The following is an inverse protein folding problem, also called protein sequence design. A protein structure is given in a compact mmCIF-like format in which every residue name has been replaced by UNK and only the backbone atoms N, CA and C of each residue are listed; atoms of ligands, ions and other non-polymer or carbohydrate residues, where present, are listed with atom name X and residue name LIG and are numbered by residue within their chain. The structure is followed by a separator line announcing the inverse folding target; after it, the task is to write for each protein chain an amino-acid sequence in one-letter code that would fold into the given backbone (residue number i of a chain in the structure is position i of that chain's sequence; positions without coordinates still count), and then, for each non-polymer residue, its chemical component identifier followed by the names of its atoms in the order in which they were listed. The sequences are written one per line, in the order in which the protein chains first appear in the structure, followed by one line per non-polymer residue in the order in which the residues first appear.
data_IF_572990551586
#
_entry.id   IF_572990551586
#
_cell.length_a   1.000
_cell.length_b   1.000
_cell.length_c   1.000
_cell.angle_alpha   90.00
_cell.angle_beta   90.00
_cell.angle_gamma   90.00
#
_symmetry.space_group_name_H-M   'P 1'
#
loop_
_entity.id
_entity.type
_entity.pdbx_description
1 polymer ?
#
# COMPACT_ATOMS: atom_id res chain seq x y z
N UNK A 1 -6.86 16.35 -23.77
CA UNK A 1 -6.99 14.96 -24.55
C UNK A 1 -5.58 14.28 -25.00
N UNK A 2 -5.35 13.75 -23.65
CA UNK A 2 -4.07 12.85 -23.58
C UNK A 2 -3.80 11.63 -25.21
N UNK A 3 -2.61 11.90 -26.13
CA UNK A 3 -2.55 11.26 -27.25
C UNK A 3 -2.17 10.33 -26.18
N UNK A 4 -2.46 9.17 -25.98
CA UNK A 4 -2.43 7.49 -26.11
C UNK A 4 -1.04 6.46 -27.03
N UNK A 5 -1.19 7.42 -28.01
CA UNK A 5 -0.84 6.58 -29.21
C UNK A 5 0.75 7.60 -29.34
N UNK A 6 1.96 6.19 -30.01
CA UNK A 6 2.91 6.15 -29.91
C UNK A 6 3.54 7.39 -31.03
N UNK A 7 4.06 8.13 -31.10
CA UNK A 7 4.27 9.35 -32.22
C UNK A 7 4.88 8.67 -32.71
N UNK A 8 6.17 8.06 -32.61
CA UNK A 8 7.28 7.36 -33.75
C UNK A 8 7.46 6.21 -33.85
N UNK A 9 8.41 5.22 -34.30
CA UNK A 9 8.44 3.80 -34.52
C UNK A 9 8.76 3.10 -33.06
N UNK A 10 9.97 3.91 -32.95
CA UNK A 10 10.22 3.14 -31.27
C UNK A 10 9.34 3.75 -30.20
N UNK A 11 8.73 4.18 -29.87
CA UNK A 11 7.95 3.93 -29.13
C UNK A 11 6.88 3.16 -29.38
N UNK A 12 6.29 2.66 -30.62
CA UNK A 12 5.52 1.24 -30.95
C UNK A 12 6.18 0.41 -30.66
N UNK A 13 7.09 0.01 -31.25
CA UNK A 13 8.06 -0.97 -30.91
C UNK A 13 8.55 -1.29 -29.19
N UNK A 14 8.81 -0.06 -28.50
CA UNK A 14 7.99 -0.10 -27.13
C UNK A 14 7.40 -0.54 -26.09
N UNK A 15 6.25 0.21 -27.28
CA UNK A 15 4.51 -0.18 -26.72
C UNK A 15 4.50 -1.69 -26.61
N UNK A 16 4.61 -2.38 -27.86
CA UNK A 16 4.38 -3.67 -27.97
C UNK A 16 5.66 -4.97 -27.57
N UNK A 17 6.81 -4.57 -27.29
CA UNK A 17 7.60 -5.30 -26.17
C UNK A 17 6.96 -5.51 -24.81
N UNK A 18 6.51 -4.18 -24.32
CA UNK A 18 5.85 -4.23 -23.25
C UNK A 18 4.42 -4.58 -23.14
N UNK A 19 3.76 -4.81 -23.50
CA UNK A 19 2.75 -5.32 -23.63
C UNK A 19 2.98 -6.67 -23.66
N UNK A 20 3.71 -7.01 -24.68
CA UNK A 20 4.07 -8.74 -24.80
C UNK A 20 4.64 -9.45 -23.50
N UNK A 21 5.37 -8.61 -22.83
CA UNK A 21 6.28 -8.72 -21.52
C UNK A 21 5.03 -9.07 -20.25
N UNK A 22 4.58 -8.05 -20.72
CA UNK A 22 3.19 -7.67 -19.67
C UNK A 22 2.33 -8.75 -19.58
N UNK A 23 1.76 -9.06 -20.89
CA UNK A 23 1.03 -11.00 -21.24
C UNK A 23 1.81 -12.01 -21.04
N UNK A 24 3.44 -12.28 -21.05
CA UNK A 24 3.71 -13.11 -21.04
C UNK A 24 4.27 -13.28 -19.21
N UNK A 25 4.21 -12.32 -18.61
CA UNK A 25 3.60 -12.36 -17.34
C UNK A 25 2.47 -12.91 -16.28
N UNK A 26 1.50 -12.15 -16.96
CA UNK A 26 0.43 -12.24 -16.96
C UNK A 26 -0.19 -14.34 -17.06
N UNK A 27 0.38 -14.52 -18.41
CA UNK A 27 0.08 -15.90 -18.55
C UNK A 27 1.30 -17.07 -17.67
N UNK A 28 2.46 -16.30 -17.53
CA UNK A 28 2.93 -17.27 -16.38
C UNK A 28 2.21 -17.38 -15.00
N UNK A 29 1.65 -16.32 -14.39
CA UNK A 29 1.17 -16.19 -13.12
C UNK A 29 0.26 -16.70 -13.41
N UNK A 30 -0.33 -17.01 -14.42
CA UNK A 30 -2.21 -18.08 -14.66
C UNK A 30 -1.74 -19.39 -14.13
N UNK A 31 -0.66 -19.54 -14.83
CA UNK A 31 -0.10 -20.95 -15.64
C UNK A 31 0.03 -21.48 -13.81
N UNK A 32 1.44 -20.55 -13.07
CA UNK A 32 0.92 -20.88 -12.15
C UNK A 32 0.55 -21.12 -10.81
N UNK A 33 -1.08 -20.44 -10.90
CA UNK A 33 -2.37 -20.22 -10.22
C UNK A 33 -2.73 -21.55 -10.58
N UNK A 34 -2.82 -21.87 -12.23
CA UNK A 34 -3.74 -23.40 -12.07
C UNK A 34 -2.76 -24.45 -11.72
N UNK A 35 -1.64 -24.73 -11.75
CA UNK A 35 -0.74 -25.45 -11.04
C UNK A 35 -0.97 -25.72 -9.64
N UNK A 36 -0.91 -24.23 -8.84
CA UNK A 36 -1.18 -24.42 -7.66
C UNK A 36 -2.38 -24.86 -7.25
N UNK A 37 -3.80 -24.43 -8.32
CA UNK A 37 -4.74 -25.08 -7.71
C UNK A 37 -4.89 -26.52 -7.88
N UNK A 38 -4.58 -27.42 -8.78
CA UNK A 38 -4.59 -28.81 -9.47
C UNK A 38 -3.35 -29.37 -8.62
N UNK A 39 -2.19 -28.42 -7.76
CA UNK A 39 -1.08 -29.49 -7.02
C UNK A 39 -1.86 -29.82 -5.65
N UNK A 40 -3.23 -29.71 -5.26
CA UNK A 40 -3.99 -29.82 -4.54
C UNK A 40 -3.36 -28.82 -2.95
N UNK A 41 -2.30 -28.09 -2.85
CA UNK A 41 -1.96 -27.22 -2.30
C UNK A 41 -2.91 -26.01 -2.29
N UNK A 42 -4.27 -25.80 -2.01
CA UNK A 42 -4.91 -25.33 -2.05
C UNK A 42 -4.56 -24.86 -0.31
N UNK A 43 -3.98 -23.76 0.52
CA UNK A 43 -3.85 -23.73 1.27
C UNK A 43 -5.58 -23.35 1.54
N UNK A 44 -6.32 -24.37 2.38
CA UNK A 44 -7.91 -23.92 3.16
C UNK A 44 -7.47 -22.92 3.86
N UNK A 45 -8.23 -21.79 3.78
CA UNK A 45 -8.74 -20.89 4.69
C UNK A 45 -8.83 -21.37 5.94
N UNK A 46 -7.84 -21.76 6.90
CA UNK A 46 -8.10 -22.07 8.13
C UNK A 46 -9.01 -21.77 9.04
N UNK A 47 -10.10 -22.46 9.04
CA UNK A 47 -11.40 -22.22 10.18
C UNK A 47 -10.18 -21.29 11.84
N UNK A 48 -9.38 -21.26 11.64
CA UNK A 48 -8.42 -20.58 13.17
C UNK A 48 -8.73 -19.02 12.73
N UNK A 49 -8.76 -18.36 13.43
CA UNK A 49 -8.28 -16.86 13.77
C UNK A 49 -7.51 -16.31 12.79
N UNK A 50 -7.47 -15.37 12.08
CA UNK A 50 -6.64 -14.65 11.12
C UNK A 50 -5.04 -14.59 11.41
N UNK A 51 -4.67 -15.40 10.48
CA UNK A 51 -2.87 -15.66 10.42
C UNK A 51 -2.16 -14.35 10.30
N UNK A 52 -2.53 -13.38 11.20
CA UNK A 52 -1.92 -12.07 11.69
C UNK A 52 -0.98 -12.77 12.90
N UNK A 53 0.39 -12.60 13.04
CA UNK A 53 0.80 -13.02 14.28
C UNK A 53 0.49 -11.75 15.34
N UNK A 54 0.34 -12.51 17.09
CA UNK A 54 0.06 -11.57 18.04
C UNK A 54 1.15 -10.83 18.16
N UNK A 55 2.63 -11.24 18.07
CA UNK A 55 3.53 -10.26 17.86
C UNK A 55 3.97 -10.01 16.97
N UNK A 56 3.92 -8.28 16.58
CA UNK A 56 4.90 -7.78 15.53
C UNK A 56 5.29 -7.17 15.78
N UNK A 57 6.11 -7.29 16.98
CA UNK A 57 7.71 -6.42 17.55
C UNK A 57 8.51 -6.20 16.31
N UNK A 58 9.06 -5.49 15.70
CA UNK A 58 10.20 -5.00 14.71
C UNK A 58 9.14 -5.23 13.35
N UNK A 59 8.20 -5.95 13.18
CA UNK A 59 7.34 -4.87 11.94
C UNK A 59 6.99 -3.85 11.35
N UNK A 60 7.17 -3.44 10.27
CA UNK A 60 6.71 -1.76 9.55
C UNK A 60 5.61 -2.15 8.69
N UNK A 61 4.72 -1.57 9.32
CA UNK A 61 3.85 -0.97 8.48
C UNK A 61 3.51 -0.17 7.85
N UNK A 62 2.64 0.27 6.64
CA UNK A 62 1.71 1.50 5.98
C UNK A 62 0.78 0.69 5.71
N UNK A 63 -0.13 2.13 6.54
CA UNK A 63 -1.56 2.03 6.33
C UNK A 63 -2.10 3.30 5.54
N UNK A 64 -2.20 2.71 4.25
CA UNK A 64 -2.80 4.54 3.59
C UNK A 64 -4.39 4.51 3.91
N UNK A 65 -4.40 6.39 4.07
CA UNK A 65 -5.40 6.55 4.77
C UNK A 65 -5.72 6.11 6.11
N UNK A 66 -5.18 5.88 7.21
CA UNK A 66 -5.16 5.55 7.99
C UNK A 66 -5.38 6.20 8.66
N UNK A 67 -5.82 7.74 8.83
CA UNK A 67 -5.91 8.74 9.97
C UNK A 67 -7.23 8.64 10.36
N UNK A 68 -8.51 7.74 9.56
CA UNK A 68 -9.66 7.27 10.21
C UNK A 68 -10.23 6.51 9.72
N UNK A 69 -11.40 6.07 10.43
CA UNK A 69 -12.03 5.10 9.71
C UNK A 69 -11.42 3.49 9.85
N UNK A 70 -11.80 2.33 8.70
CA UNK A 70 -11.21 0.84 8.92
C UNK A 70 -9.69 0.82 8.98
N UNK A 71 -9.08 2.43 8.70
CA UNK A 71 -7.48 2.52 8.29
C UNK A 71 -6.97 2.65 9.51
N UNK A 72 -7.59 3.64 10.24
CA UNK A 72 -7.31 3.82 11.90
C UNK A 72 -7.82 2.47 12.76
N UNK A 73 -8.41 2.15 12.33
CA UNK A 73 -8.82 0.61 13.42
C UNK A 73 -7.71 -0.34 13.07
N UNK A 74 -7.33 -0.24 11.86
CA UNK A 74 -6.31 -1.53 11.65
C UNK A 74 -5.35 -0.96 12.17
N UNK A 75 -4.36 0.32 11.90
CA UNK A 75 -3.73 0.76 12.16
C UNK A 75 -3.23 0.72 14.35
N UNK A 76 -4.22 0.75 14.74
CA UNK A 76 -4.64 0.64 16.03
C UNK A 76 -4.16 -0.58 16.56
N UNK A 77 -4.64 -1.92 15.53
CA UNK A 77 -4.89 -3.27 15.85
C UNK A 77 -2.68 -3.80 16.00
N UNK A 78 -2.60 -3.20 14.87
CA UNK A 78 -1.23 -3.10 14.29
C UNK A 78 -0.60 -2.73 15.48
N UNK A 79 -0.38 -2.07 16.12
CA UNK A 79 0.16 -1.08 17.14
C UNK A 79 0.21 -1.45 18.45
N UNK A 80 -1.03 -2.29 19.15
CA UNK A 80 -1.15 -2.84 20.00
C UNK A 80 -0.20 -3.98 19.80
N UNK A 81 -0.16 -4.90 18.64
CA UNK A 81 0.74 -5.80 18.52
C UNK A 81 2.23 -5.63 18.22
N UNK A 82 2.96 -4.22 18.68
CA UNK A 82 3.94 -4.03 18.32
C UNK A 82 4.62 -3.50 17.20
N UNK A 83 3.78 -3.07 16.11
CA UNK A 83 4.00 -2.97 14.90
C UNK A 83 4.77 -1.22 14.90
N UNK A 84 5.36 -0.68 14.40
CA UNK A 84 5.79 0.17 13.97
C UNK A 84 4.94 0.55 12.79
N UNK A 85 3.84 1.34 12.89
CA UNK A 85 2.82 1.83 11.40
C UNK A 85 2.79 3.07 10.99
N UNK A 86 3.04 3.55 10.24
CA UNK A 86 3.45 4.64 9.42
C UNK A 86 1.47 4.51 8.55
N UNK A 87 1.17 5.45 9.28
CA UNK A 87 -0.42 5.68 8.10
C UNK A 87 -0.24 7.10 7.57
N UNK A 88 -0.62 6.91 6.39
CA UNK A 88 -0.78 8.36 5.48
C UNK A 88 -1.78 9.13 5.44
N UNK A 89 -1.71 10.40 5.33
CA UNK A 89 -2.56 11.51 5.80
C UNK A 89 -2.66 12.49 4.91
N UNK A 90 -3.35 13.27 4.02
CA UNK A 90 -3.36 14.20 3.13
C UNK A 90 -3.54 15.69 4.14
N UNK A 91 -3.05 15.85 5.73
CA UNK A 91 -2.95 16.70 6.22
C UNK A 91 -1.68 17.69 5.85
N UNK A 92 -2.05 18.76 5.71
CA UNK A 92 -1.12 19.61 5.07
C UNK A 92 -0.31 20.20 6.05
N UNK A 93 -0.04 20.08 7.36
CA UNK A 93 0.68 20.96 8.27
C UNK A 93 1.15 19.49 8.99
N UNK A 94 2.44 19.48 9.38
CA UNK A 94 3.02 18.69 10.46
C UNK A 94 2.28 18.38 11.59
N UNK A 95 1.53 19.90 11.84
CA UNK A 95 1.40 19.65 13.65
C UNK A 95 -0.25 18.65 13.55
N UNK A 96 -0.53 18.97 12.44
CA UNK A 96 -1.75 18.56 12.45
C UNK A 96 -1.89 16.62 12.03
N UNK A 97 -0.37 16.42 11.64
CA UNK A 97 -0.25 14.87 11.55
C UNK A 97 0.42 14.34 13.07
N UNK A 98 1.07 15.13 13.60
CA UNK A 98 1.47 14.73 15.02
C UNK A 98 0.15 14.75 15.91
N UNK A 99 -0.34 15.58 16.16
CA UNK A 99 -1.68 15.41 16.88
C UNK A 99 -2.37 13.71 16.18
N UNK A 100 -2.90 13.74 14.76
CA UNK A 100 -3.51 12.42 14.53
C UNK A 100 -2.67 11.24 15.19
N UNK A 101 -1.44 11.62 15.09
CA UNK A 101 -0.28 10.10 15.53
C UNK A 101 -0.49 10.02 17.01
N UNK A 102 -0.84 11.27 17.97
CA UNK A 102 -1.10 11.13 19.64
C UNK A 102 -2.51 10.55 19.23
N UNK A 103 -3.41 10.83 19.10
CA UNK A 103 -5.05 10.68 18.78
C UNK A 103 -4.93 9.39 19.19
N UNK A 104 -4.34 9.02 18.43
CA UNK A 104 -4.45 6.93 17.34
C UNK A 104 -3.92 6.40 18.85
N UNK A 105 -2.88 6.82 19.31
CA UNK A 105 -1.66 6.10 20.54
C UNK A 105 -2.39 6.05 21.62
N UNK A 106 -3.29 7.06 22.11
CA UNK A 106 -4.36 7.22 23.68
C UNK A 106 -5.43 6.97 23.15
N UNK A 107 -6.39 6.91 21.98
CA UNK A 107 -7.26 6.22 22.30
C UNK A 107 -7.13 4.33 21.92
N UNK A 108 -5.93 3.88 22.36
CA UNK A 108 -5.87 2.81 22.61
C UNK A 108 -4.81 2.26 23.85
N UNK A 109 -5.57 1.42 24.53
CA UNK A 109 -4.73 1.30 26.16
C UNK A 109 -2.93 0.57 25.21
N UNK A 110 -1.85 1.04 25.75
CA UNK A 110 -0.57 0.34 25.72
C UNK A 110 0.08 -0.73 26.05
N UNK A 111 0.39 -1.91 25.68
CA UNK A 111 1.07 -3.26 26.61
C UNK A 111 2.11 -2.38 26.66
N UNK A 112 2.66 -3.39 27.03
CA UNK A 112 4.03 -3.68 27.26
C UNK A 112 5.34 -3.72 25.82
N UNK A 113 4.59 -3.98 25.26
CA UNK A 113 5.35 -4.31 23.73
C UNK A 113 4.71 -3.38 22.37
N UNK A 114 3.68 -2.12 23.35
CA UNK A 114 3.37 -1.57 21.91
C UNK A 114 4.14 -0.73 21.13
N UNK A 115 3.88 -0.81 20.04
CA UNK A 115 4.96 -0.13 18.70
C UNK A 115 4.78 0.99 18.72
N UNK A 116 4.94 1.79 17.66
CA UNK A 116 4.90 3.57 17.31
C UNK A 116 3.65 3.86 16.26
N UNK A 117 3.18 4.84 16.35
CA UNK A 117 1.79 5.07 15.26
C UNK A 117 2.79 6.17 14.79
N UNK A 118 3.22 6.50 13.46
CA UNK A 118 3.78 7.80 12.87
C UNK A 118 2.56 8.16 11.61
N UNK A 119 2.30 9.19 11.44
CA UNK A 119 1.54 9.90 10.48
C UNK A 119 2.49 11.17 9.44
N UNK A 120 2.35 10.55 8.09
CA UNK A 120 3.03 10.59 6.86
C UNK A 120 2.29 11.33 6.16
N UNK A 121 2.64 12.63 5.05
CA UNK A 121 1.89 12.93 4.46
C UNK A 121 1.80 12.22 3.10
N UNK A 122 0.80 11.84 2.79
CA UNK A 122 1.05 11.47 1.34
C UNK A 122 -0.83 11.91 0.66
N UNK A 123 -0.70 12.65 -0.50
CA UNK A 123 -2.01 13.15 -1.48
C UNK A 123 -2.45 12.55 -2.65
N UNK A 124 -3.15 11.42 -2.78
CA UNK A 124 -3.20 10.49 -4.05
C UNK A 124 -3.49 11.02 -5.13
N UNK A 125 -4.19 12.43 -5.06
CA UNK A 125 -4.75 13.32 -6.25
C UNK A 125 -3.21 13.92 -6.94
N UNK A 126 -2.06 13.54 -6.66
CA UNK A 126 -0.49 14.09 -7.06
C UNK A 126 0.36 13.35 -6.91
N UNK A 127 0.89 12.21 -7.98
CA UNK A 127 1.81 11.01 -8.21
C UNK A 127 3.10 11.51 -7.67
N UNK A 128 3.15 12.69 -7.55
CA UNK A 128 4.25 13.45 -7.02
C UNK A 128 4.90 12.87 -5.54
N UNK A 129 3.81 13.26 -4.94
CA UNK A 129 3.81 12.88 -2.68
C UNK A 129 3.64 11.48 -3.42
N UNK A 130 3.67 10.44 -4.57
CA UNK A 130 3.77 9.10 -3.75
C UNK A 130 5.40 8.26 -3.72
N UNK A 131 6.08 9.36 -5.01
CA UNK A 131 7.06 8.93 -4.78
C UNK A 131 8.27 9.88 -3.75
N UNK A 132 7.21 11.49 -3.33
CA UNK A 132 7.72 11.84 -2.08
C UNK A 132 8.20 11.05 -1.03
N UNK A 133 6.99 10.32 -0.68
CA UNK A 133 6.47 9.17 0.72
C UNK A 133 7.59 8.29 0.15
N UNK A 134 7.73 7.53 -1.15
CA UNK A 134 8.42 6.13 -1.33
C UNK A 134 10.00 6.42 -1.01
N UNK A 135 10.31 7.65 -1.62
CA UNK A 135 11.59 8.07 -1.30
C UNK A 135 12.21 8.14 -0.02
N UNK A 136 11.40 8.79 1.13
CA UNK A 136 11.55 8.87 2.14
C UNK A 136 11.65 7.82 3.55
N UNK A 137 10.04 6.53 2.42
CA UNK A 137 10.35 5.27 3.23
C UNK A 137 11.71 5.00 3.45
N UNK A 138 11.80 4.70 2.12
CA UNK A 138 13.41 4.03 1.53
C UNK A 138 14.51 4.64 2.42
N UNK A 139 14.40 5.50 2.64
CA UNK A 139 15.57 6.48 2.84
C UNK A 139 15.36 5.76 4.63
N UNK A 140 14.21 5.95 5.75
CA UNK A 140 14.53 6.01 6.75
C UNK A 140 14.11 4.58 7.36
N UNK A 141 13.18 3.71 6.65
CA UNK A 141 12.97 2.15 6.90
C UNK A 141 14.03 1.08 6.08
N UNK A 142 13.44 1.21 4.38
CA UNK A 142 14.30 -0.17 3.38
C UNK A 142 13.56 -0.87 3.48
N UNK A 143 13.19 -1.41 4.58
CA UNK A 143 11.92 -2.80 4.69
C UNK A 143 10.95 -2.55 4.73
N UNK A 144 9.43 -3.44 4.47
CA UNK A 144 8.23 -3.35 4.87
C UNK A 144 7.52 -4.47 5.19
N UNK A 145 6.87 -4.85 6.16
CA UNK A 145 6.24 -6.11 5.91
C UNK A 145 5.11 -5.98 5.81
N UNK A 146 4.05 -5.16 6.04
CA UNK A 146 2.95 -4.68 5.60
C UNK A 146 2.53 -3.91 4.96
N UNK A 147 1.54 -3.88 3.91
CA UNK A 147 1.36 -2.75 2.93
C UNK A 147 -0.66 -2.57 3.12
N UNK A 148 -0.84 -1.98 3.91
CA UNK A 148 -3.00 -1.49 3.63
C UNK A 148 -2.55 -0.66 2.63
N UNK A 149 -3.50 -1.03 1.49
CA UNK A 149 -4.03 -0.07 0.82
C UNK A 149 -5.35 -0.10 0.46
N UNK A 150 -5.68 0.77 1.78
CA UNK A 150 -7.19 1.31 2.50
C UNK A 150 -7.77 2.47 2.06
N UNK A 151 -6.49 3.85 1.33
CA UNK A 151 -7.10 5.45 1.27
C UNK A 151 -8.23 4.90 0.15
N UNK A 152 -8.89 5.61 -0.34
CA UNK A 152 -10.03 6.06 -1.13
C UNK A 152 -11.00 6.93 -0.78
N UNK A 153 -11.80 7.28 -1.83
CA UNK A 153 -12.75 8.33 -1.72
C UNK A 153 -14.09 7.98 -2.68
N UNK A 154 -15.39 8.40 -1.99
CA UNK A 154 -16.35 7.83 -2.69
C UNK A 154 -17.55 8.96 -2.49
N UNK A 155 -18.48 9.07 -3.18
CA UNK A 155 -19.54 10.63 -3.65
C UNK A 155 -18.64 11.85 -3.53
N UNK A 156 -17.70 11.76 -4.46
CA UNK A 156 -16.90 12.99 -4.77
C UNK A 156 -17.37 13.62 -6.59
N UNK A 157 -17.28 14.77 -6.31
CA UNK A 157 -18.10 15.51 -7.28
C UNK A 157 -16.82 15.13 -8.37
N UNK A 158 -17.24 15.49 -9.83
CA UNK A 158 -16.84 14.16 -11.26
C UNK A 158 -15.35 15.34 -11.28
N UNK A 159 -14.28 15.09 -10.98
CA UNK A 159 -13.21 16.25 -10.99
C UNK A 159 -11.80 15.16 -11.89
N UNK A 160 -10.82 15.96 -12.46
CA UNK A 160 -9.31 15.37 -12.85
C UNK A 160 -8.56 16.16 -11.63
N UNK A 161 -7.49 15.08 -11.41
CA UNK A 161 -6.45 15.05 -10.95
C UNK A 161 -5.39 16.06 -11.13
N UNK A 162 -4.41 16.40 -10.35
CA UNK A 162 -3.43 17.66 -11.12
C UNK A 162 -2.78 17.14 -12.15
N UNK A 163 -2.88 15.17 -12.41
CA UNK A 163 -1.51 14.21 -13.15
C UNK A 163 -2.89 14.50 -14.22
N UNK A 164 -3.95 14.37 -14.58
CA UNK A 164 -5.12 14.44 -15.61
C UNK A 164 -5.59 13.49 -15.53
N UNK A 165 -5.98 12.77 -14.83
CA UNK A 165 -6.70 11.02 -14.54
C UNK A 165 -7.98 11.91 -13.55
N UNK A 166 -9.18 11.17 -13.75
CA UNK A 166 -10.32 11.01 -13.08
C UNK A 166 -10.05 10.21 -11.49
N UNK A 167 -10.59 11.23 -10.35
CA UNK A 167 -10.66 11.14 -9.33
C UNK A 167 -10.47 9.84 -8.53
N UNK A 168 -11.67 8.85 -8.91
CA UNK A 168 -11.79 7.81 -8.47
C UNK A 168 -10.69 6.87 -8.84
N UNK A 169 -10.34 6.80 -10.10
CA UNK A 169 -9.41 6.03 -10.75
C UNK A 169 -8.12 6.13 -10.20
N UNK A 170 -7.99 7.44 -10.26
CA UNK A 170 -6.14 8.10 -9.51
C UNK A 170 -6.40 7.58 -8.07
N UNK A 171 -7.29 8.31 -6.88
CA UNK A 171 -6.99 7.82 -5.75
C UNK A 171 -7.38 6.67 -5.47
N UNK A 172 -8.11 5.92 -6.03
CA UNK A 172 -8.60 4.35 -5.30
C UNK A 172 -7.40 3.26 -6.18
N UNK A 173 -7.19 3.55 -7.29
CA UNK A 173 -6.72 2.63 -8.05
C UNK A 173 -5.16 3.38 -8.79
N UNK A 174 -5.03 3.68 -9.20
CA UNK A 174 -3.46 4.48 -10.22
C UNK A 174 -2.54 4.53 -8.84
N UNK A 175 -3.03 5.31 -8.02
CA UNK A 175 -1.76 5.55 -7.04
C UNK A 175 -1.82 4.66 -6.10
N UNK A 176 -2.37 4.21 -5.86
CA UNK A 176 -1.72 2.31 -4.76
C UNK A 176 -1.44 1.18 -5.91
N UNK A 177 -1.33 1.19 -7.05
CA UNK A 177 -0.32 0.15 -8.41
C UNK A 177 0.77 0.92 -8.21
N UNK A 178 0.54 1.98 -8.08
CA UNK A 178 2.33 3.05 -8.33
C UNK A 178 3.17 2.58 -6.90
N UNK A 179 2.11 3.17 -5.84
CA UNK A 179 2.99 3.11 -4.35
C UNK A 179 3.22 1.79 -4.06
N UNK A 180 2.13 0.15 -4.33
CA UNK A 180 2.84 -0.73 -4.14
C UNK A 180 3.78 -1.09 -5.25
N UNK A 181 4.13 -0.71 -6.49
CA UNK A 181 5.16 -1.08 -7.34
C UNK A 181 6.28 -0.46 -6.36
N UNK A 182 6.58 1.34 -6.49
CA UNK A 182 7.18 1.69 -5.91
C UNK A 182 7.85 1.09 -4.33
N UNK A 183 7.41 0.54 -4.11
CA UNK A 183 7.61 -0.46 -2.62
C UNK A 183 7.96 -2.13 -2.78
N UNK A 184 7.74 -2.38 -3.54
CA UNK A 184 8.01 -3.82 -3.94
C UNK A 184 9.66 -3.78 -3.72
N UNK A 185 10.62 -3.49 -4.03
CA UNK A 185 12.08 -3.83 -3.36
C UNK A 185 12.12 -4.05 -1.54
N UNK A 186 11.51 -2.97 -1.21
CA UNK A 186 11.03 -2.83 0.42
C UNK A 186 10.36 -4.24 1.30
N UNK A 187 9.33 -4.36 -0.03
CA UNK A 187 8.92 -5.55 0.82
C UNK A 187 9.28 -6.81 0.05
N UNK A 188 9.99 -6.50 -0.78
CA UNK A 188 11.29 -7.95 -1.17
C UNK A 188 12.45 -8.30 0.52
N UNK A 189 12.39 -7.23 1.03
CA UNK A 189 13.00 -7.50 2.11
C UNK A 189 12.56 -7.29 3.36
N UNK A 190 11.86 -7.54 3.69
CA UNK A 190 10.70 -8.22 4.99
C UNK A 190 11.00 -8.92 5.86
N UNK A 191 11.47 -8.53 7.18
CA UNK A 191 11.62 -9.65 8.19
C UNK A 191 11.83 -10.58 7.56
N UNK A 192 12.75 -11.89 8.41
CA UNK A 192 12.93 -12.80 8.37
C UNK A 192 12.34 -13.60 8.55
N UNK A 193 11.25 -13.32 9.53
CA UNK A 193 10.14 -13.87 10.69
C UNK A 193 8.56 -14.47 9.51
N UNK A 194 8.85 -13.78 8.37
CA UNK A 194 7.80 -14.45 7.04
C UNK A 194 7.43 -13.31 5.84
N UNK A 195 6.66 -14.03 5.20
CA UNK A 195 6.25 -13.15 3.36
C UNK A 195 5.99 -12.27 4.06
N UNK A 196 6.64 -10.89 3.29
CA UNK A 196 5.38 -9.35 3.16
C UNK A 196 4.65 -9.63 2.91
N UNK A 197 3.49 -8.77 3.06
CA UNK A 197 1.86 -9.01 2.73
C UNK A 197 1.17 -7.81 2.20
N UNK A 198 0.70 -7.73 1.32
CA UNK A 198 -0.11 -6.22 0.25
C UNK A 198 -1.60 -6.70 0.41
N UNK A 199 -2.33 -5.51 1.37
CA UNK A 199 -3.90 -5.64 1.05
C UNK A 199 -4.25 -4.94 0.60
N UNK A 200 -5.43 -4.95 0.15
CA UNK A 200 -6.10 -4.19 -0.78
C UNK A 200 -7.57 -3.81 -0.02
N UNK A 201 -7.54 -3.07 0.27
CA UNK A 201 -9.43 -2.58 0.88
C UNK A 201 -10.03 -2.24 0.34
N UNK A 202 -11.19 -2.80 -0.96
CA UNK A 202 -11.38 -2.61 -2.20
C UNK A 202 -13.52 -2.94 -2.23
#
# INVERSE_FOLDING_TARGET
MYRIFPTNIIDTIFTIITAIQLYLLGARYVLKEIHRKLSSKVRKLSSHEPDIPDDLTNYVAVVTGGSRGIGLSAAKDLYRRGCIVIVTSSASSQMERDKMAEEARESVKPTVNSGNILVWPIDFREMSSVFDFVARFNKEYGYLDILINNAGVMFVDKNVTTDGFEYHYQINYLSHVLLTWLLLPALNKANKKGPARVVNVS
#
